data_IF_360275929101
#
_entry.id   IF_360275929101
#
_cell.length_a   1.000
_cell.length_b   1.000
_cell.length_c   1.000
_cell.angle_alpha   90.00
_cell.angle_beta   90.00
_cell.angle_gamma   90.00
#
_symmetry.space_group_name_H-M   'P 1'
#
loop_
_entity.id
_entity.type
_entity.pdbx_description
1 polymer ?
#
# COMPACT_ATOMS: atom_id res chain seq x y z
N UNK A 1 -70.02 38.07 -24.53
CA UNK A 1 -69.45 38.78 -25.35
C UNK A 1 -68.56 39.49 -24.46
N UNK A 2 -67.21 39.87 -24.30
CA UNK A 2 -66.14 40.07 -25.65
C UNK A 2 -65.93 41.70 -26.19
N UNK A 3 -65.55 42.21 -26.66
CA UNK A 3 -63.89 42.37 -26.76
C UNK A 3 -62.80 43.73 -26.61
N UNK A 4 -62.04 43.64 -26.27
CA UNK A 4 -60.20 42.87 -25.93
C UNK A 4 -59.48 44.21 -25.58
N UNK A 5 -57.82 43.24 -25.86
CA UNK A 5 -56.58 44.15 -26.46
C UNK A 5 -56.26 45.48 -27.11
N UNK A 6 -55.52 46.39 -26.60
CA UNK A 6 -54.25 45.35 -26.60
C UNK A 6 -53.23 46.56 -26.43
N UNK A 7 -52.33 45.92 -26.07
CA UNK A 7 -50.37 46.55 -25.52
C UNK A 7 -49.97 47.55 -26.89
N UNK A 8 -48.65 48.27 -26.94
CA UNK A 8 -48.05 48.26 -27.85
C UNK A 8 -46.36 47.47 -26.98
N UNK A 9 -45.53 47.14 -28.04
CA UNK A 9 -44.32 46.52 -27.45
C UNK A 9 -43.00 47.53 -27.20
N UNK A 10 -42.14 47.62 -26.43
CA UNK A 10 -40.55 47.62 -26.83
C UNK A 10 -39.80 47.05 -25.89
N UNK A 11 -39.23 46.10 -26.31
CA UNK A 11 -37.81 45.81 -26.72
C UNK A 11 -37.33 46.89 -24.84
N UNK A 12 -36.57 45.79 -24.24
CA UNK A 12 -35.23 45.95 -24.21
C UNK A 12 -34.34 44.65 -23.22
N UNK A 13 -33.79 44.33 -22.90
CA UNK A 13 -32.89 43.12 -22.71
C UNK A 13 -32.70 43.09 -21.18
N UNK A 14 -32.69 42.18 -20.44
CA UNK A 14 -32.16 41.52 -18.86
C UNK A 14 -30.43 41.98 -19.02
N UNK A 15 -30.25 41.99 -17.75
CA UNK A 15 -28.52 41.57 -17.54
C UNK A 15 -27.45 42.89 -17.84
N UNK A 16 -26.23 43.22 -17.11
CA UNK A 16 -25.94 43.01 -15.71
C UNK A 16 -25.37 44.50 -15.29
N UNK A 17 -25.69 44.15 -13.96
CA UNK A 17 -24.56 44.89 -12.68
C UNK A 17 -24.14 44.85 -11.89
N UNK A 18 -22.64 44.31 -12.18
CA UNK A 18 -21.70 43.90 -11.53
C UNK A 18 -20.37 44.87 -11.36
N UNK A 19 -20.68 45.98 -10.42
CA UNK A 19 -19.24 46.15 -9.82
C UNK A 19 -19.63 46.82 -8.28
N UNK A 20 -19.39 46.34 -7.37
CA UNK A 20 -18.40 45.89 -6.64
C UNK A 20 -17.75 46.93 -5.78
N UNK A 21 -18.43 46.91 -4.51
CA UNK A 21 -17.19 46.67 -3.13
C UNK A 21 -17.69 46.06 -2.09
N UNK A 22 -17.61 45.49 -0.79
CA UNK A 22 -17.40 45.22 0.89
C UNK A 22 -18.17 43.90 0.36
N UNK A 23 -17.69 43.09 0.36
CA UNK A 23 -17.87 41.34 0.80
C UNK A 23 -17.94 40.71 2.10
N UNK A 24 -18.38 41.25 3.40
CA UNK A 24 -18.53 40.57 4.49
C UNK A 24 -19.24 38.69 3.86
N UNK A 25 -17.64 37.40 4.53
CA UNK A 25 -18.52 36.57 4.36
C UNK A 25 -19.54 35.92 5.07
N UNK A 26 -21.31 35.72 4.52
CA UNK A 26 -21.98 35.14 5.24
C UNK A 26 -21.30 33.88 5.70
N UNK A 27 -21.58 33.76 6.65
CA UNK A 27 -21.12 32.39 7.38
C UNK A 27 -22.44 31.29 7.69
N UNK A 28 -21.57 30.47 6.89
CA UNK A 28 -22.43 29.30 6.66
C UNK A 28 -22.92 28.28 7.58
N UNK A 29 -24.13 28.11 8.23
CA UNK A 29 -24.37 26.78 9.54
C UNK A 29 -24.07 25.80 9.71
N UNK A 30 -23.97 25.52 8.53
CA UNK A 30 -22.94 23.83 8.24
C UNK A 30 -21.60 23.84 8.29
N UNK A 31 -21.41 23.09 9.75
CA UNK A 31 -19.64 22.73 9.68
C UNK A 31 -19.35 22.15 8.60
N UNK A 32 -17.89 22.63 8.20
CA UNK A 32 -17.29 22.50 6.56
C UNK A 32 -17.05 20.94 6.73
N UNK A 33 -17.68 19.89 5.93
CA UNK A 33 -17.46 18.26 5.79
C UNK A 33 -15.69 18.16 6.06
N UNK A 34 -15.07 17.43 6.53
CA UNK A 34 -14.22 17.01 6.89
C UNK A 34 -13.65 16.48 4.94
N UNK A 35 -12.15 17.09 4.79
CA UNK A 35 -11.76 16.83 3.49
C UNK A 35 -11.14 15.06 3.44
N UNK A 36 -12.09 14.08 3.98
CA UNK A 36 -11.36 12.85 4.09
C UNK A 36 -11.76 12.58 2.58
N UNK A 37 -10.45 12.17 1.73
CA UNK A 37 -10.37 10.77 1.14
C UNK A 37 -9.03 10.36 0.65
N UNK A 38 -8.86 11.41 -0.40
CA UNK A 38 -7.59 11.76 -1.29
C UNK A 38 -6.09 10.96 -1.20
N UNK A 39 -6.01 11.90 0.22
CA UNK A 39 -4.63 11.27 1.14
C UNK A 39 -4.20 10.05 1.19
N UNK A 40 -5.18 9.51 2.04
CA UNK A 40 -5.08 7.87 2.22
C UNK A 40 -4.93 6.77 0.49
N UNK A 41 -5.83 7.28 -0.51
CA UNK A 41 -5.41 6.33 -2.18
C UNK A 41 -3.70 6.86 -2.28
N UNK A 42 -3.17 7.93 -1.92
CA UNK A 42 -1.95 8.25 -2.35
C UNK A 42 -0.64 7.29 -1.70
N UNK A 43 -1.30 6.76 -0.29
CA UNK A 43 -0.39 5.90 0.13
C UNK A 43 -0.46 4.13 0.09
N UNK A 44 -1.39 4.15 -1.54
CA UNK A 44 -1.18 2.67 -1.44
C UNK A 44 -2.05 1.95 -0.57
N UNK A 45 -2.01 1.91 1.08
CA UNK A 45 -2.66 0.96 1.61
C UNK A 45 -3.83 0.63 1.94
N UNK A 46 -4.68 -0.38 2.19
CA UNK A 46 -6.06 -1.01 2.48
C UNK A 46 -6.36 0.07 3.93
N UNK A 47 -7.63 0.94 3.42
CA UNK A 47 -8.76 1.19 4.11
C UNK A 47 -9.85 1.05 4.03
N UNK A 48 -10.53 -0.21 5.23
CA UNK A 48 -11.61 -0.78 5.29
C UNK A 48 -13.06 0.00 6.12
N UNK A 49 -13.84 -0.07 5.24
CA UNK A 49 -15.06 1.00 5.49
C UNK A 49 -15.98 -0.14 6.44
N UNK A 50 -16.87 0.43 7.40
CA UNK A 50 -17.38 -0.50 8.06
C UNK A 50 -19.03 -0.80 7.36
N UNK A 51 -19.13 -1.96 6.61
CA UNK A 51 -20.86 -2.82 6.65
C UNK A 51 -21.64 -2.96 7.40
N UNK A 52 -21.34 -2.65 8.85
CA UNK A 52 -22.21 -2.39 9.35
C UNK A 52 -22.60 -4.46 10.61
N UNK A 53 -22.05 -5.43 9.77
CA UNK A 53 -22.28 -6.43 10.41
C UNK A 53 -20.93 -6.58 11.45
N UNK A 54 -20.80 -6.84 12.26
CA UNK A 54 -19.58 -7.03 13.30
C UNK A 54 -18.51 -8.07 13.02
N UNK A 55 -18.98 -8.99 12.24
CA UNK A 55 -17.72 -10.71 11.87
C UNK A 55 -18.06 -9.88 10.80
N UNK A 56 -18.03 -9.18 9.66
CA UNK A 56 -17.58 -8.69 8.27
C UNK A 56 -16.83 -7.73 8.73
N UNK A 57 -16.73 -6.61 9.13
CA UNK A 57 -16.22 -5.30 9.65
C UNK A 57 -14.92 -6.18 10.55
N UNK A 58 -14.92 -6.72 11.18
CA UNK A 58 -13.57 -7.53 11.83
C UNK A 58 -12.80 -8.42 10.72
N UNK A 59 -13.66 -8.99 9.63
CA UNK A 59 -12.82 -10.03 8.65
C UNK A 59 -12.00 -8.73 7.16
N UNK A 60 -12.96 -7.70 7.16
CA UNK A 60 -12.34 -6.39 6.52
C UNK A 60 -11.33 -6.07 7.14
N UNK A 61 -11.27 -5.77 8.40
CA UNK A 61 -10.13 -4.73 8.62
C UNK A 61 -8.87 -5.74 9.04
N UNK A 62 -8.92 -7.04 9.22
CA UNK A 62 -7.92 -8.59 9.18
C UNK A 62 -7.09 -8.48 8.00
N UNK A 63 -7.81 -8.38 6.81
CA UNK A 63 -7.54 -8.61 5.97
C UNK A 63 -6.60 -7.04 5.54
N UNK A 64 -7.20 -5.70 5.69
CA UNK A 64 -6.56 -4.27 5.74
C UNK A 64 -5.00 -4.53 6.40
N UNK A 65 -5.53 -4.59 7.21
CA UNK A 65 -4.49 -4.98 8.63
C UNK A 65 -2.76 -5.84 7.98
N UNK A 66 -3.53 -7.01 7.69
CA UNK A 66 -2.08 -8.28 6.92
C UNK A 66 -1.99 -7.84 5.77
N UNK A 67 -2.76 -6.80 4.73
CA UNK A 67 -2.14 -6.38 3.34
C UNK A 67 -1.30 -5.21 4.05
N UNK A 68 -1.19 -4.48 4.73
CA UNK A 68 -0.64 -3.14 5.14
C UNK A 68 0.27 -3.35 5.52
N UNK A 69 0.70 -4.24 6.68
CA UNK A 69 1.90 -4.76 6.96
C UNK A 69 2.90 -5.94 6.06
N UNK A 70 1.94 -6.68 4.83
CA UNK A 70 2.93 -6.43 4.05
C UNK A 70 3.90 -5.95 2.77
N UNK A 71 2.72 -4.85 2.90
CA UNK A 71 3.88 -3.56 2.20
C UNK A 71 4.22 -2.80 2.77
N UNK A 72 4.41 -2.66 3.89
CA UNK A 72 5.20 -2.18 4.88
C UNK A 72 6.61 -3.25 5.14
N UNK A 73 6.49 -4.62 4.60
CA UNK A 73 7.51 -5.06 4.74
C UNK A 73 8.19 -5.42 3.47
N UNK A 74 7.47 -5.16 2.65
CA UNK A 74 7.74 -5.09 1.32
C UNK A 74 8.45 -3.26 1.11
N UNK A 75 8.24 -2.61 1.52
CA UNK A 75 9.07 -0.85 1.37
C UNK A 75 10.02 -1.17 2.23
N UNK A 76 10.08 -1.59 3.39
CA UNK A 76 11.22 -1.62 4.25
C UNK A 76 12.14 -2.62 3.35
N UNK A 77 11.69 -3.63 2.62
CA UNK A 77 13.03 -4.51 1.84
C UNK A 77 13.45 -3.81 0.69
N UNK A 78 12.48 -2.98 0.12
CA UNK A 78 13.22 -1.87 -1.39
C UNK A 78 14.43 -1.34 -0.83
N UNK A 79 14.12 -0.25 0.61
CA UNK A 79 14.39 0.73 1.37
C UNK A 79 15.88 0.14 1.58
N UNK A 80 16.04 -0.60 2.06
CA UNK A 80 16.99 -1.64 2.83
C UNK A 80 18.42 -2.02 1.71
N UNK A 81 17.76 -2.41 0.49
CA UNK A 81 18.35 -2.37 -1.10
C UNK A 81 18.91 -1.03 -1.52
N UNK A 82 17.78 -0.43 -1.59
CA UNK A 82 18.15 1.01 -1.88
C UNK A 82 19.55 1.66 -0.89
N UNK A 83 19.60 1.28 0.72
CA UNK A 83 20.25 1.59 0.93
C UNK A 83 21.99 1.43 1.16
N UNK A 84 21.62 0.01 0.46
CA UNK A 84 22.74 -0.76 0.43
C UNK A 84 23.05 -0.33 -1.16
N UNK A 85 22.23 0.30 -2.28
CA UNK A 85 23.24 0.55 -3.20
C UNK A 85 23.86 1.96 -3.36
N UNK A 86 23.20 2.99 -2.48
CA UNK A 86 23.58 4.37 -2.37
C UNK A 86 24.88 4.36 -1.58
N UNK A 87 25.42 3.39 -0.58
CA UNK A 87 26.71 3.13 0.33
C UNK A 87 27.96 2.87 -0.50
N UNK A 88 27.45 1.76 -1.53
CA UNK A 88 28.53 1.08 -2.27
C UNK A 88 28.48 1.75 -4.01
N UNK A 89 27.89 2.63 -4.23
CA UNK A 89 27.41 3.25 -5.69
C UNK A 89 26.86 1.97 -6.58
N UNK A 90 26.31 1.28 -6.28
CA UNK A 90 25.56 0.25 -7.06
C UNK A 90 24.17 1.34 -8.15
N UNK A 91 24.27 0.90 -9.44
CA UNK A 91 23.55 1.17 -10.08
C UNK A 91 22.35 1.44 -9.50
N UNK A 92 20.86 2.13 -10.04
CA UNK A 92 19.64 2.01 -9.17
C UNK A 92 19.16 1.03 -10.26
N UNK A 93 18.22 -0.04 -9.24
CA UNK A 93 17.83 -0.83 -9.74
C UNK A 93 19.05 -2.59 -9.93
N UNK A 94 19.90 -2.24 -10.08
CA UNK A 94 20.75 -3.54 -10.16
C UNK A 94 20.41 -4.34 -8.50
N UNK A 95 20.89 -5.45 -8.78
CA UNK A 95 20.46 -6.78 -7.98
C UNK A 95 21.53 -6.88 -6.87
N UNK A 96 21.22 -7.41 -5.94
CA UNK A 96 21.76 -8.39 -4.69
C UNK A 96 23.24 -8.67 -4.99
N UNK A 97 23.70 -9.19 -6.27
CA UNK A 97 24.71 -9.34 -6.76
C UNK A 97 26.39 -8.49 -7.14
N UNK A 98 25.49 -7.34 -7.49
CA UNK A 98 26.54 -6.31 -8.17
C UNK A 98 26.73 -5.52 -6.91
N UNK A 99 25.84 -5.69 -6.17
CA UNK A 99 26.22 -4.50 -4.32
C UNK A 99 27.08 -5.53 -3.89
N UNK A 100 26.75 -6.94 -3.70
CA UNK A 100 28.05 -7.93 -3.21
C UNK A 100 29.01 -7.67 -3.98
N UNK A 101 29.54 -7.71 -5.21
CA UNK A 101 30.70 -7.34 -5.64
C UNK A 101 31.67 -5.54 -5.53
N UNK A 102 30.66 -4.95 -5.52
CA UNK A 102 31.50 -3.62 -4.86
C UNK A 102 31.53 -3.74 -3.61
N UNK A 103 30.81 -4.24 -2.70
CA UNK A 103 31.70 -4.42 -1.50
C UNK A 103 32.81 -5.24 -0.85
N UNK A 104 33.00 -6.42 -1.77
CA UNK A 104 34.14 -7.05 -1.86
C UNK A 104 35.09 -6.49 -2.48
N UNK A 105 35.16 -5.32 -3.44
CA UNK A 105 35.67 -4.92 -4.07
C UNK A 105 36.39 -3.21 -2.94
N UNK A 106 35.20 -2.63 -2.61
CA UNK A 106 35.61 -1.56 -1.47
C UNK A 106 36.67 -2.23 -0.32
N UNK A 107 36.40 -3.42 0.43
CA UNK A 107 36.66 -4.25 1.38
C UNK A 107 37.49 -5.25 1.21
N UNK A 108 38.56 -4.99 -0.01
CA UNK A 108 40.01 -6.08 -0.42
C UNK A 108 40.42 -7.51 0.80
N UNK A 109 40.89 -6.48 1.68
CA UNK A 109 41.24 -7.03 3.36
C UNK A 109 40.04 -7.95 4.10
N UNK A 110 39.20 -7.92 3.62
CA UNK A 110 38.21 -8.98 4.26
C UNK A 110 37.72 -9.80 3.53
N UNK A 111 37.75 -11.19 3.84
CA UNK A 111 36.98 -11.87 3.23
C UNK A 111 35.66 -12.27 3.43
N UNK A 112 34.99 -11.77 2.66
CA UNK A 112 32.82 -11.17 2.54
C UNK A 112 32.71 -12.51 1.64
N UNK A 113 31.74 -13.03 2.05
CA UNK A 113 30.65 -14.17 1.81
C UNK A 113 29.19 -14.04 2.15
N UNK A 114 28.53 -14.29 1.32
CA UNK A 114 26.86 -14.25 1.86
C UNK A 114 26.61 -15.83 2.28
N UNK A 115 26.02 -16.06 3.25
CA UNK A 115 25.09 -17.28 4.13
C UNK A 115 23.60 -16.95 3.83
N UNK A 116 23.22 -18.23 3.56
CA UNK A 116 21.85 -18.56 3.40
C UNK A 116 21.47 -19.51 4.89
N UNK A 117 20.16 -19.78 5.49
CA UNK A 117 19.82 -20.56 6.35
C UNK A 117 18.39 -20.55 6.34
N UNK A 118 17.74 -21.24 5.33
CA UNK A 118 16.12 -21.23 5.12
C UNK A 118 16.25 -20.02 4.42
N UNK A 119 14.91 -19.11 5.07
CA UNK A 119 14.20 -18.13 4.45
C UNK A 119 15.30 -16.49 5.43
N UNK A 120 16.59 -16.67 5.84
CA UNK A 120 17.14 -16.13 6.33
C UNK A 120 18.67 -16.15 5.82
N UNK A 121 19.06 -14.71 5.62
CA UNK A 121 20.25 -14.06 4.86
C UNK A 121 21.00 -13.47 5.30
N UNK A 122 22.29 -13.64 5.55
CA UNK A 122 23.45 -12.71 6.81
C UNK A 122 24.65 -12.89 5.36
N UNK A 123 24.77 -11.36 5.62
CA UNK A 123 26.55 -10.83 5.13
C UNK A 123 27.59 -11.45 6.36
N UNK A 124 28.04 -12.54 5.75
CA UNK A 124 29.45 -13.20 6.91
C UNK A 124 30.43 -11.88 6.77
N UNK A 125 31.62 -11.86 7.73
CA UNK A 125 33.23 -11.07 7.21
C UNK A 125 33.75 -11.55 7.94
N UNK A 126 34.82 -12.12 7.64
CA UNK A 126 36.17 -12.43 8.27
C UNK A 126 37.43 -11.24 8.01
N UNK A 127 38.48 -10.78 8.83
CA UNK A 127 39.55 -10.40 8.56
C UNK A 127 40.31 -10.93 9.86
N UNK A 128 41.62 -10.88 9.55
CA UNK A 128 42.88 -10.79 10.56
C UNK A 128 42.67 -9.50 11.46
N UNK A 129 42.34 -8.60 10.86
CA UNK A 129 42.54 -6.77 11.93
C UNK A 129 41.05 -6.50 12.20
N UNK A 130 41.35 -5.30 12.12
CA UNK A 130 39.45 -4.88 12.68
C UNK A 130 38.14 -4.76 11.57
N UNK A 131 37.22 -5.48 11.51
CA UNK A 131 36.11 -5.19 10.97
C UNK A 131 35.73 -3.31 10.46
N UNK A 132 35.74 -2.94 9.48
CA UNK A 132 35.61 -1.21 9.29
C UNK A 132 34.34 -1.43 10.17
N UNK A 133 33.74 -0.06 10.56
CA UNK A 133 32.52 0.37 11.45
C UNK A 133 31.55 0.42 10.24
N UNK A 134 32.06 1.13 8.99
CA UNK A 134 30.90 0.64 7.28
C UNK A 134 31.02 -0.61 7.30
N UNK A 135 31.44 -1.67 7.48
CA UNK A 135 30.96 -3.10 6.94
C UNK A 135 30.24 -4.12 7.95
N UNK A 136 30.73 -3.07 9.37
CA UNK A 136 29.89 -3.63 10.24
C UNK A 136 27.79 -3.13 10.17
N UNK A 137 27.98 -2.41 10.18
CA UNK A 137 26.67 -1.29 9.71
C UNK A 137 26.48 -1.72 7.87
N UNK A 138 26.95 -2.96 7.44
CA UNK A 138 26.68 -3.37 5.96
C UNK A 138 26.43 -4.49 6.24
N UNK A 139 26.35 -5.23 7.34
CA UNK A 139 26.24 -6.77 7.91
C UNK A 139 24.42 -6.76 8.62
N UNK A 140 24.29 -5.50 9.64
CA UNK A 140 23.32 -5.30 10.02
C UNK A 140 22.28 -4.66 8.95
N UNK A 141 22.55 -3.83 8.09
CA UNK A 141 21.07 -3.71 7.15
C UNK A 141 21.21 -4.65 6.09
N UNK A 142 21.81 -5.65 5.79
CA UNK A 142 21.91 -6.99 5.19
C UNK A 142 20.80 -8.05 5.97
N UNK A 143 20.99 -8.11 7.61
CA UNK A 143 20.26 -8.52 8.25
C UNK A 143 18.67 -7.99 8.24
N UNK A 144 18.71 -7.02 8.46
CA UNK A 144 17.31 -6.10 7.97
C UNK A 144 16.79 -6.11 6.92
N UNK A 145 17.46 -6.52 5.92
CA UNK A 145 16.77 -6.84 4.28
C UNK A 145 16.54 -8.36 4.24
N UNK A 146 17.16 -9.23 5.02
CA UNK A 146 16.46 -10.43 5.06
C UNK A 146 15.07 -10.36 5.88
N UNK A 147 14.93 -9.57 6.95
CA UNK A 147 13.93 -10.09 8.23
C UNK A 147 13.19 -9.78 7.22
N UNK A 148 12.93 -8.61 6.31
CA UNK A 148 11.87 -8.07 5.57
C UNK A 148 11.66 -8.68 4.58
N UNK A 149 12.60 -9.39 3.79
CA UNK A 149 12.43 -10.07 2.85
C UNK A 149 11.40 -11.51 2.82
N UNK A 150 12.15 -11.72 4.12
CA UNK A 150 11.14 -13.33 5.03
C UNK A 150 9.80 -13.27 5.52
N UNK A 151 9.38 -11.57 5.81
CA UNK A 151 7.79 -11.44 6.26
C UNK A 151 7.07 -11.00 5.61
N UNK A 152 7.72 -10.21 4.30
CA UNK A 152 6.71 -10.33 2.89
C UNK A 152 6.39 -11.80 2.11
N UNK A 153 7.21 -13.30 2.54
CA UNK A 153 6.98 -14.67 2.19
C UNK A 153 6.12 -15.06 3.05
N UNK A 154 6.43 -14.55 4.13
CA UNK A 154 5.58 -14.94 5.67
C UNK A 154 4.17 -15.12 5.10
N UNK A 155 3.70 -14.24 5.24
CA UNK A 155 2.30 -12.93 5.07
C UNK A 155 1.65 -13.35 4.15
N UNK A 156 2.34 -13.80 2.86
CA UNK A 156 1.56 -13.87 1.51
C UNK A 156 0.40 -14.97 1.29
N UNK A 157 0.61 -15.98 1.95
CA UNK A 157 -0.31 -17.14 1.87
C UNK A 157 -1.52 -16.95 2.37
N UNK A 158 -1.23 -16.74 3.90
CA UNK A 158 -2.52 -16.11 5.00
C UNK A 158 -3.57 -15.16 4.16
N UNK A 159 -2.83 -14.31 4.16
CA UNK A 159 -3.57 -13.14 2.86
C UNK A 159 -4.04 -13.38 1.79
N UNK A 160 -3.53 -14.27 0.84
CA UNK A 160 -3.82 -14.36 -0.09
C UNK A 160 -5.39 -15.38 0.02
N UNK A 161 -5.32 -16.31 1.20
CA UNK A 161 -6.78 -17.55 1.53
C UNK A 161 -7.80 -16.43 2.25
N UNK A 162 -7.64 -15.38 3.37
CA UNK A 162 -8.43 -14.30 3.84
C UNK A 162 -8.77 -13.93 2.42
N UNK A 163 -8.30 -12.96 1.38
CA UNK A 163 -9.05 -12.28 0.36
C UNK A 163 -9.71 -13.16 -0.33
N UNK A 164 -9.07 -14.31 -0.53
CA UNK A 164 -9.89 -15.45 -1.35
C UNK A 164 -11.01 -15.80 -1.06
N UNK A 165 -11.31 -15.92 0.35
CA UNK A 165 -12.40 -16.14 1.22
C UNK A 165 -13.45 -15.03 0.95
N UNK A 166 -13.44 -13.77 1.30
CA UNK A 166 -14.05 -12.86 1.11
C UNK A 166 -14.81 -12.40 -0.47
N UNK A 167 -13.81 -12.19 -1.20
CA UNK A 167 -14.25 -12.52 -2.62
C UNK A 167 -15.14 -13.41 -2.88
N UNK A 168 -15.29 -14.89 -2.49
CA UNK A 168 -16.16 -15.60 -2.59
C UNK A 168 -17.29 -15.44 -1.67
N UNK A 169 -17.07 -14.94 -1.01
CA UNK A 169 -18.65 -14.70 0.70
C UNK A 169 -19.54 -13.45 -0.38
N UNK A 170 -19.02 -12.58 -1.41
CA UNK A 170 -19.42 -11.80 -1.64
C UNK A 170 -21.24 -11.49 -1.56
N UNK A 171 -21.96 -12.06 -2.23
CA UNK A 171 -23.25 -12.62 -2.61
C UNK A 171 -24.12 -13.00 -1.09
N UNK A 172 -23.17 -13.55 -0.43
CA UNK A 172 -23.75 -13.93 1.27
C UNK A 172 -23.34 -12.29 2.45
N UNK A 173 -22.00 -11.72 2.06
CA UNK A 173 -21.98 -10.61 2.49
C UNK A 173 -23.08 -9.79 2.43
N UNK A 174 -24.00 -9.37 1.06
CA UNK A 174 -24.94 -8.87 0.99
C UNK A 174 -26.15 -8.86 1.29
N UNK A 175 -26.47 -10.54 1.84
CA UNK A 175 -27.72 -10.52 2.37
C UNK A 175 -27.57 -10.90 3.74
N UNK A 176 -26.32 -10.75 3.93
CA UNK A 176 -26.45 -10.38 5.58
C UNK A 176 -26.76 -9.19 6.34
N UNK A 177 -26.08 -8.32 5.28
CA UNK A 177 -26.06 -6.81 5.45
C UNK A 177 -27.55 -6.46 5.45
N UNK A 178 -28.77 -7.15 4.21
CA UNK A 178 -29.96 -6.68 4.06
C UNK A 178 -30.55 -6.76 5.54
N UNK A 179 -30.38 -8.47 5.81
CA UNK A 179 -31.09 -8.92 6.73
C UNK A 179 -30.69 -8.63 8.02
N UNK A 180 -29.42 -7.56 8.51
CA UNK A 180 -29.16 -6.77 9.37
C UNK A 180 -29.81 -5.59 9.22
N UNK A 181 -29.83 -4.45 8.67
CA UNK A 181 -30.56 -3.19 8.42
C UNK A 181 -31.48 -2.89 7.40
N UNK A 182 -33.00 -2.82 8.13
CA UNK A 182 -34.16 -2.62 7.66
C UNK A 182 -34.28 -1.38 7.03
N UNK A 183 -33.38 -0.16 7.25
CA UNK A 183 -33.93 1.16 6.88
C UNK A 183 -32.90 1.47 5.33
N UNK A 184 -33.64 1.19 3.82
CA UNK A 184 -32.81 1.03 2.88
C UNK A 184 -31.84 2.14 2.45
N UNK A 185 -31.60 3.55 3.10
CA UNK A 185 -30.94 4.11 2.57
C UNK A 185 -29.67 3.95 3.09
N UNK A 186 -29.95 3.66 4.65
CA UNK A 186 -28.68 2.81 5.37
C UNK A 186 -28.09 1.45 4.43
N UNK A 187 -28.82 0.82 4.22
CA UNK A 187 -28.78 -0.55 3.60
C UNK A 187 -27.72 -0.59 2.44
N UNK A 188 -28.36 0.55 1.58
CA UNK A 188 -27.87 1.11 0.72
C UNK A 188 -26.00 1.12 0.70
N UNK A 189 -26.16 2.09 1.73
CA UNK A 189 -24.13 2.53 2.10
C UNK A 189 -24.22 1.85 2.90
N UNK A 190 -24.24 0.83 3.66
CA UNK A 190 -23.04 -0.51 3.80
C UNK A 190 -23.32 -1.40 2.30
N UNK A 191 -24.14 -1.61 2.07
CA UNK A 191 -23.42 -2.13 0.28
C UNK A 191 -22.70 -1.86 -0.48
N UNK A 192 -22.59 -0.34 -0.49
CA UNK A 192 -21.97 0.49 -1.19
C UNK A 192 -20.56 0.76 -0.60
N UNK A 193 -20.48 0.37 0.82
CA UNK A 193 -18.96 0.48 1.66
C UNK A 193 -18.76 -1.44 0.87
N UNK A 194 -19.13 -2.42 0.89
CA UNK A 194 -19.24 -3.74 1.18
C UNK A 194 -18.49 -3.97 -0.60
N UNK A 195 -18.73 -3.04 -1.44
CA UNK A 195 -18.11 -2.97 -2.92
C UNK A 195 -16.77 -2.44 -2.46
N UNK A 196 -17.13 -1.18 -1.77
CA UNK A 196 -15.57 -0.66 -2.20
C UNK A 196 -14.92 -1.57 -1.19
N UNK A 197 -14.49 -1.98 0.05
CA UNK A 197 -13.61 -2.87 0.45
C UNK A 197 -13.65 -3.87 -0.53
N UNK A 198 -14.60 -4.97 -1.35
CA UNK A 198 -14.12 -5.69 -2.31
C UNK A 198 -13.28 -5.53 -3.37
N UNK A 199 -13.43 -4.65 -4.20
CA UNK A 199 -12.66 -3.54 -4.92
C UNK A 199 -11.33 -3.19 -3.88
N UNK A 200 -10.76 -3.48 -3.13
CA UNK A 200 -9.68 -2.89 -2.05
C UNK A 200 -9.11 -4.79 -2.08
N UNK A 201 -9.89 -5.41 -1.86
CA UNK A 201 -9.67 -6.89 -1.47
C UNK A 201 -9.02 -7.47 -3.30
N UNK A 202 -9.77 -6.68 -4.12
CA UNK A 202 -8.75 -7.60 -5.68
C UNK A 202 -7.66 -6.75 -6.25
N UNK A 203 -7.29 -4.96 -5.30
CA UNK A 203 -6.15 -4.75 -5.33
C UNK A 203 -5.44 -5.58 -4.84
N UNK A 204 -5.79 -6.04 -3.65
CA UNK A 204 -4.64 -6.06 -2.90
C UNK A 204 -4.18 -7.81 -3.50
N UNK A 205 -5.16 -8.37 -3.77
CA UNK A 205 -4.94 -9.85 -4.61
C UNK A 205 -3.85 -9.55 -6.13
N UNK A 206 -3.79 -8.16 -6.23
CA UNK A 206 -2.92 -8.05 -7.86
C UNK A 206 -1.50 -7.74 -6.91
N UNK A 207 -1.58 -7.40 -5.77
CA UNK A 207 -0.76 -6.76 -5.53
C UNK A 207 0.60 -7.52 -4.53
N UNK A 208 -0.32 -8.59 -3.89
CA UNK A 208 0.48 -9.32 -3.02
C UNK A 208 1.39 -10.65 -3.44
N UNK A 209 0.82 -11.02 -4.71
CA UNK A 209 1.96 -11.49 -5.38
C UNK A 209 2.95 -11.37 -5.98
N UNK A 210 2.57 -9.85 -6.29
CA UNK A 210 4.37 -9.23 -6.79
C UNK A 210 5.39 -9.00 -5.60
N UNK A 211 4.88 -8.92 -4.41
CA UNK A 211 5.77 -8.25 -3.37
C UNK A 211 6.20 -9.58 -3.00
N UNK A 212 5.36 -10.60 -2.93
CA UNK A 212 6.23 -12.39 -2.81
C UNK A 212 7.16 -12.45 -3.75
N UNK A 213 6.84 -12.29 -5.24
CA UNK A 213 7.77 -12.54 -6.46
C UNK A 213 9.21 -11.89 -6.20
N UNK A 214 9.06 -10.65 -5.80
CA UNK A 214 10.31 -9.83 -5.56
C UNK A 214 11.18 -10.30 -4.62
N UNK A 215 10.17 -10.11 -3.03
CA UNK A 215 11.34 -11.15 -2.39
C UNK A 215 11.71 -12.29 -2.17
N UNK A 216 10.96 -13.58 -3.01
CA UNK A 216 11.45 -14.56 -3.80
C UNK A 216 12.45 -14.29 -4.68
N UNK A 217 12.40 -13.68 -5.51
CA UNK A 217 13.43 -13.46 -6.34
C UNK A 217 14.67 -12.76 -5.60
N UNK A 218 14.75 -12.37 -4.63
CA UNK A 218 16.13 -11.50 -3.55
C UNK A 218 16.45 -12.87 -2.98
N UNK A 219 15.69 -13.72 -2.05
CA UNK A 219 16.01 -14.80 -1.73
C UNK A 219 16.63 -16.05 -2.39
N UNK A 220 16.53 -16.07 -3.87
CA UNK A 220 17.07 -16.87 -4.54
C UNK A 220 18.09 -16.21 -5.14
N UNK A 221 18.37 -15.09 -5.44
CA UNK A 221 19.59 -14.83 -5.38
C UNK A 221 20.90 -14.63 -4.13
N UNK A 222 19.66 -14.57 -3.29
CA UNK A 222 21.13 -14.90 -1.93
C UNK A 222 21.34 -16.27 -1.65
N UNK A 223 20.74 -17.02 -2.58
CA UNK A 223 21.13 -18.21 -2.33
C UNK A 223 22.18 -18.70 -3.28
N UNK A 224 21.97 -18.64 -4.30
CA UNK A 224 22.99 -18.32 -5.31
C UNK A 224 24.52 -17.96 -4.87
N UNK A 225 24.15 -16.77 -4.26
CA UNK A 225 25.48 -15.52 -3.78
C UNK A 225 25.92 -16.41 -2.88
N UNK A 226 25.39 -17.35 -1.93
CA UNK A 226 26.06 -18.39 -1.12
C UNK A 226 26.55 -19.67 -1.67
N UNK A 227 26.36 -20.16 -2.71
CA UNK A 227 26.83 -21.05 -3.38
C UNK A 227 25.75 -22.21 -3.17
N UNK A 228 24.52 -22.28 -2.81
CA UNK A 228 23.45 -23.04 -2.91
C UNK A 228 22.65 -23.08 -3.75
N UNK A 229 22.72 -24.49 -4.97
CA UNK A 229 22.07 -24.05 -6.27
C UNK A 229 20.50 -24.44 -5.50
N UNK A 230 19.55 -23.96 -6.16
CA UNK A 230 18.12 -24.35 -6.23
C UNK A 230 17.92 -25.94 -6.24
#
# INVERSE_FOLDING_TARGET
MGCCFSSPDRDDEREPLIQSNNKTPTESARPPRPANTDVDQRSGRFTARRVGVSGLDERFTDVAETFNRQQEHYESMKNKLQTLASRYHCPVNDSLSECLRRIKEKHELCHISLEVKGYDFSLMVRSDAEIPSELKRTQENVTELSRATKSVISISTKLHEMIDSLLRAETSMISQIEAAESRHQEQKRLVDNLQENLKEARRAKELSPKYRKEAGNLLNEAALLSGITP
#
